data_IF_560935095144
#
_entry.id   IF_560935095144
#
_cell.length_a   1.000
_cell.length_b   1.000
_cell.length_c   1.000
_cell.angle_alpha   90.00
_cell.angle_beta   90.00
_cell.angle_gamma   90.00
#
_symmetry.space_group_name_H-M   'P 1'
#
loop_
_entity.id
_entity.type
_entity.pdbx_description
1 polymer ?
#
# COMPACT_ATOMS: atom_id res chain seq x y z
N UNK A 1 -12.63 19.12 -25.85
CA UNK A 1 -11.85 19.37 -24.64
C UNK A 1 -11.26 17.57 -24.12
N UNK A 2 -12.38 16.85 -24.05
CA UNK A 2 -12.23 15.97 -23.46
C UNK A 2 -10.84 14.49 -24.05
N UNK A 3 -10.99 15.09 -25.56
CA UNK A 3 -10.15 14.35 -26.49
C UNK A 3 -8.43 14.74 -26.68
N UNK A 4 -8.55 15.88 -26.25
CA UNK A 4 -6.85 16.57 -25.84
C UNK A 4 -6.30 16.11 -24.75
N UNK A 5 -6.89 16.24 -23.41
CA UNK A 5 -6.24 16.54 -21.95
C UNK A 5 -7.28 15.91 -20.89
N UNK A 6 -8.08 14.31 -21.12
CA UNK A 6 -8.80 14.19 -19.99
C UNK A 6 -8.53 14.57 -18.46
N UNK A 7 -7.11 13.79 -18.01
CA UNK A 7 -6.99 14.37 -16.61
C UNK A 7 -7.21 16.02 -16.31
N UNK A 8 -6.82 16.62 -16.92
CA UNK A 8 -6.80 18.37 -16.20
C UNK A 8 -8.29 18.41 -16.47
N UNK A 9 -8.89 18.49 -17.74
CA UNK A 9 -10.17 18.80 -18.21
C UNK A 9 -11.26 17.91 -17.33
N UNK A 10 -10.98 16.98 -16.84
CA UNK A 10 -11.57 15.70 -15.97
C UNK A 10 -12.76 16.64 -14.94
N UNK A 11 -12.05 17.31 -13.75
CA UNK A 11 -12.65 18.04 -13.19
C UNK A 11 -13.98 19.10 -13.55
N UNK A 12 -12.80 20.21 -14.58
CA UNK A 12 -13.98 21.18 -15.09
C UNK A 12 -15.01 20.37 -15.51
N UNK A 13 -15.36 19.44 -16.21
CA UNK A 13 -16.00 18.70 -17.01
C UNK A 13 -17.14 18.47 -16.06
N UNK A 14 -16.63 17.49 -14.98
CA UNK A 14 -17.55 17.31 -13.92
C UNK A 14 -18.65 18.49 -12.95
N UNK A 15 -17.68 19.46 -12.85
CA UNK A 15 -18.47 20.29 -12.36
C UNK A 15 -19.16 21.32 -13.28
N UNK A 16 -19.19 21.58 -14.80
CA UNK A 16 -19.87 21.89 -15.44
C UNK A 16 -21.41 20.87 -15.84
N UNK A 17 -20.94 19.36 -15.69
CA UNK A 17 -22.06 18.64 -15.89
C UNK A 17 -22.54 18.25 -14.50
N UNK A 18 -22.37 18.84 -13.32
CA UNK A 18 -23.12 19.05 -12.33
C UNK A 18 -23.95 20.38 -11.89
N UNK A 19 -23.65 21.44 -12.57
CA UNK A 19 -24.19 22.54 -12.72
C UNK A 19 -25.45 22.41 -13.72
N UNK A 20 -25.49 21.69 -14.94
CA UNK A 20 -25.99 22.33 -15.73
C UNK A 20 -26.94 21.09 -16.46
N UNK A 21 -26.95 19.70 -15.20
CA UNK A 21 -27.60 18.48 -15.56
C UNK A 21 -28.91 18.41 -15.75
N UNK A 22 -29.82 19.73 -15.01
CA UNK A 22 -31.28 19.72 -15.40
C UNK A 22 -31.88 19.85 -16.59
N UNK A 23 -30.71 21.06 -17.20
CA UNK A 23 -31.10 21.32 -18.47
C UNK A 23 -30.49 20.58 -19.97
N UNK A 24 -29.33 20.16 -19.50
CA UNK A 24 -28.68 19.48 -20.88
C UNK A 24 -29.06 17.97 -20.58
N UNK A 25 -29.80 17.21 -19.69
CA UNK A 25 -30.46 15.93 -19.36
C UNK A 25 -29.59 14.98 -18.91
N UNK A 26 -29.63 14.02 -17.86
CA UNK A 26 -28.75 13.30 -17.27
C UNK A 26 -28.35 12.50 -17.99
N UNK A 27 -29.51 11.95 -18.98
CA UNK A 27 -28.54 10.71 -19.68
C UNK A 27 -28.39 10.93 -21.04
N UNK A 28 -28.04 12.31 -21.39
CA UNK A 28 -27.45 12.84 -22.90
C UNK A 28 -25.56 13.03 -21.97
N UNK A 29 -25.93 13.19 -20.54
CA UNK A 29 -24.24 13.63 -20.35
C UNK A 29 -23.86 12.05 -19.73
N UNK A 30 -24.43 11.06 -19.49
CA UNK A 30 -24.27 9.69 -19.04
C UNK A 30 -23.31 9.17 -20.59
N UNK A 31 -23.81 9.19 -21.60
CA UNK A 31 -23.53 8.61 -23.12
C UNK A 31 -22.45 9.86 -23.61
N UNK A 32 -22.08 10.91 -23.52
CA UNK A 32 -20.88 11.71 -23.58
C UNK A 32 -19.89 11.04 -23.03
N UNK A 33 -20.17 11.15 -21.22
CA UNK A 33 -19.08 10.29 -20.63
C UNK A 33 -18.66 9.10 -20.94
N UNK A 34 -20.12 8.07 -21.45
CA UNK A 34 -19.94 6.90 -21.77
C UNK A 34 -18.96 6.62 -23.24
N UNK A 35 -19.15 7.75 -24.05
CA UNK A 35 -18.50 7.59 -25.27
C UNK A 35 -16.98 7.88 -25.27
N UNK A 36 -16.20 8.83 -23.85
CA UNK A 36 -15.33 9.25 -23.77
C UNK A 36 -14.57 7.99 -22.97
N UNK A 37 -15.28 7.24 -22.54
CA UNK A 37 -14.60 5.80 -21.87
C UNK A 37 -14.24 6.69 -20.39
N UNK A 38 -14.62 7.57 -19.85
CA UNK A 38 -14.59 8.38 -18.78
C UNK A 38 -15.46 8.11 -17.60
N UNK A 39 -14.68 6.84 -17.36
CA UNK A 39 -15.88 5.56 -16.17
C UNK A 39 -15.67 6.89 -14.72
N UNK A 40 -14.13 7.68 -14.37
CA UNK A 40 -13.97 8.33 -13.52
C UNK A 40 -14.78 9.39 -13.37
N UNK A 41 -15.00 10.45 -14.61
CA UNK A 41 -16.04 11.66 -14.59
C UNK A 41 -16.85 11.11 -14.22
N UNK A 42 -17.47 9.68 -14.80
CA UNK A 42 -19.08 9.56 -14.42
C UNK A 42 -19.60 9.30 -13.10
N UNK A 43 -18.20 8.90 -12.63
CA UNK A 43 -18.58 8.35 -10.94
C UNK A 43 -18.35 9.39 -10.10
N UNK A 44 -17.77 10.10 -10.79
CA UNK A 44 -17.85 12.24 -10.02
C UNK A 44 -19.23 12.70 -10.07
N UNK A 45 -19.57 13.09 -11.67
CA UNK A 45 -20.73 13.66 -12.06
C UNK A 45 -21.93 12.64 -11.03
N UNK A 46 -21.98 11.03 -11.33
CA UNK A 46 -23.06 10.55 -10.96
C UNK A 46 -23.19 10.74 -9.19
N UNK A 47 -22.21 10.52 -8.59
CA UNK A 47 -22.18 10.63 -7.04
C UNK A 47 -22.64 12.10 -6.15
N UNK A 48 -22.79 13.15 -7.46
CA UNK A 48 -23.22 14.30 -6.73
C UNK A 48 -24.42 14.08 -6.85
N UNK A 49 -25.22 13.94 -7.71
CA UNK A 49 -26.32 13.14 -8.77
C UNK A 49 -27.36 12.44 -7.79
N UNK A 50 -26.86 10.91 -7.62
CA UNK A 50 -27.35 9.69 -7.31
C UNK A 50 -27.99 9.83 -5.96
N UNK A 51 -27.42 10.42 -4.97
CA UNK A 51 -28.39 10.68 -4.18
C UNK A 51 -30.25 11.63 -3.83
N UNK A 52 -29.87 12.16 -5.30
CA UNK A 52 -31.33 12.89 -5.29
C UNK A 52 -31.84 12.57 -5.84
N UNK A 53 -31.41 11.54 -7.09
CA UNK A 53 -32.18 11.27 -8.15
C UNK A 53 -32.94 9.52 -7.64
N UNK A 54 -34.14 9.87 -8.31
CA UNK A 54 -34.93 8.31 -8.39
C UNK A 54 -34.71 7.65 -9.37
N UNK A 55 -34.38 7.86 -10.28
CA UNK A 55 -33.80 7.02 -11.62
C UNK A 55 -33.29 6.08 -11.35
N UNK A 56 -33.35 4.82 -11.61
CA UNK A 56 -33.34 3.59 -11.77
C UNK A 56 -31.87 3.13 -12.50
N UNK A 57 -31.93 4.24 -13.74
CA UNK A 57 -31.12 4.10 -14.84
C UNK A 57 -29.61 4.72 -14.08
N UNK A 58 -29.61 5.72 -13.91
CA UNK A 58 -28.71 6.52 -12.69
C UNK A 58 -28.13 5.65 -11.55
N UNK A 59 -28.93 4.97 -10.87
CA UNK A 59 -28.04 4.57 -9.71
C UNK A 59 -27.42 2.99 -10.40
N UNK A 60 -28.25 2.45 -11.48
CA UNK A 60 -27.19 1.38 -12.16
C UNK A 60 -26.29 1.52 -12.87
N UNK A 61 -25.88 3.15 -13.66
CA UNK A 61 -24.96 3.57 -14.15
C UNK A 61 -23.72 3.94 -13.01
N UNK A 62 -24.40 4.35 -12.34
CA UNK A 62 -23.43 4.75 -10.98
C UNK A 62 -22.39 3.68 -10.49
N UNK A 63 -23.49 2.88 -10.18
CA UNK A 63 -22.65 1.41 -9.69
C UNK A 63 -21.94 0.66 -10.83
N UNK A 64 -22.06 0.56 -12.10
CA UNK A 64 -21.25 0.41 -13.15
C UNK A 64 -20.02 1.68 -13.06
N UNK A 65 -20.06 2.60 -13.36
CA UNK A 65 -18.95 3.28 -12.82
C UNK A 65 -17.96 2.79 -11.92
N UNK A 66 -18.87 3.11 -10.57
CA UNK A 66 -18.32 2.68 -9.28
C UNK A 66 -16.97 1.09 -9.18
N UNK A 67 -18.03 0.56 -10.09
CA UNK A 67 -17.13 -1.17 -10.15
C UNK A 67 -15.78 -1.07 -11.17
N UNK A 68 -15.78 -0.06 -11.88
CA UNK A 68 -15.19 0.06 -13.17
C UNK A 68 -13.42 1.22 -12.56
N UNK A 69 -14.61 1.92 -11.25
CA UNK A 69 -13.03 2.74 -10.49
C UNK A 69 -12.42 2.18 -9.98
N UNK A 70 -13.03 0.51 -9.29
CA UNK A 70 -12.45 0.35 -7.83
C UNK A 70 -13.04 0.35 -6.86
N UNK A 71 -13.95 1.32 -7.01
CA UNK A 71 -14.39 1.76 -5.84
C UNK A 71 -15.48 1.13 -4.71
N UNK A 72 -15.67 0.33 -4.07
CA UNK A 72 -16.30 -1.09 -3.40
C UNK A 72 -17.38 -0.80 -2.79
N UNK A 73 -16.82 0.21 -1.95
CA UNK A 73 -17.36 0.50 -0.95
C UNK A 73 -18.43 1.53 -1.22
N UNK A 74 -18.62 2.20 -2.50
CA UNK A 74 -19.78 3.21 -2.96
C UNK A 74 -20.94 2.16 -3.56
N UNK A 75 -20.43 0.71 -4.08
CA UNK A 75 -20.90 -0.01 -4.71
C UNK A 75 -21.94 -0.35 -3.59
N UNK A 76 -21.69 -0.91 -2.07
CA UNK A 76 -22.11 -1.63 -1.00
C UNK A 76 -23.20 -0.23 -0.60
N UNK A 77 -22.36 0.56 -0.36
CA UNK A 77 -23.39 1.96 0.40
C UNK A 77 -24.74 2.16 -0.71
N UNK A 78 -24.51 2.25 -1.95
CA UNK A 78 -25.86 2.37 -2.43
C UNK A 78 -26.46 1.31 -2.36
N UNK A 79 -26.17 0.14 -2.72
CA UNK A 79 -26.86 -1.20 -2.62
C UNK A 79 -27.39 -1.27 -1.11
N UNK A 80 -27.07 -0.67 -0.03
CA UNK A 80 -27.71 -1.06 1.17
C UNK A 80 -28.40 0.78 1.71
N UNK A 81 -28.24 1.78 0.80
CA UNK A 81 -29.10 2.94 0.79
C UNK A 81 -30.35 3.29 0.51
N UNK A 82 -30.08 2.82 -1.02
CA UNK A 82 -31.13 2.79 -2.51
C UNK A 82 -31.78 2.29 -1.80
N UNK A 83 -33.39 2.63 -2.76
CA UNK A 83 -34.27 1.73 -3.03
C UNK A 83 -34.33 1.71 -4.35
N UNK A 84 -33.98 2.80 -4.89
CA UNK A 84 -34.21 3.00 -6.42
C UNK A 84 -33.60 2.19 -8.32
N UNK A 85 -32.42 1.28 -7.63
CA UNK A 85 -31.92 0.52 -8.52
C UNK A 85 -32.90 -1.15 -8.29
N UNK A 86 -32.73 -1.33 -9.85
CA UNK A 86 -33.39 -2.95 -10.35
C UNK A 86 -32.23 -3.76 -9.33
N UNK A 87 -32.49 -4.96 -8.52
CA UNK A 87 -32.00 -5.35 -7.64
C UNK A 87 -31.46 -6.66 -8.42
N UNK A 88 -32.41 -7.15 -10.00
CA UNK A 88 -32.09 -8.52 -10.56
C UNK A 88 -30.93 -7.80 -11.22
N UNK A 89 -30.89 -6.76 -12.04
CA UNK A 89 -30.09 -6.35 -13.31
C UNK A 89 -28.77 -5.73 -12.53
N UNK A 90 -28.91 -5.43 -11.63
CA UNK A 90 -27.25 -4.94 -10.48
C UNK A 90 -26.40 -6.41 -10.08
N UNK A 91 -27.38 -7.37 -9.48
CA UNK A 91 -27.24 -8.67 -9.24
C UNK A 91 -26.15 -9.43 -10.20
N UNK A 92 -27.07 -9.51 -11.44
CA UNK A 92 -26.58 -9.87 -12.78
C UNK A 92 -24.90 -9.62 -13.56
N UNK A 93 -25.07 -8.34 -13.71
CA UNK A 93 -24.05 -7.14 -13.81
C UNK A 93 -23.26 -7.73 -12.67
N UNK A 94 -22.87 -7.59 -11.21
CA UNK A 94 -22.15 -7.67 -10.57
C UNK A 94 -21.51 -9.01 -10.33
N UNK A 95 -21.99 -10.12 -10.90
CA UNK A 95 -21.61 -12.09 -10.87
C UNK A 95 -21.02 -11.56 -12.40
N UNK A 96 -21.77 -10.87 -12.82
CA UNK A 96 -20.76 -10.79 -14.59
C UNK A 96 -19.48 -10.46 -14.52
N UNK A 97 -19.47 -9.51 -13.95
CA UNK A 97 -18.10 -8.14 -13.86
C UNK A 97 -17.16 -9.28 -12.79
N UNK A 98 -17.47 -9.74 -11.38
CA UNK A 98 -16.98 -11.25 -10.56
C UNK A 98 -16.23 -12.01 -11.85
N UNK A 99 -16.96 -12.56 -12.47
CA UNK A 99 -16.63 -13.45 -13.40
C UNK A 99 -15.20 -13.17 -14.64
N UNK A 100 -15.50 -11.58 -14.69
CA UNK A 100 -14.74 -11.28 -15.72
C UNK A 100 -13.33 -10.84 -15.16
N UNK A 101 -13.36 -10.03 -13.89
CA UNK A 101 -12.42 -9.87 -13.29
C UNK A 101 -11.70 -11.46 -12.83
N UNK A 102 -12.06 -12.41 -12.47
CA UNK A 102 -11.60 -13.65 -12.12
C UNK A 102 -11.03 -14.27 -13.60
N UNK A 103 -11.49 -14.15 -14.81
CA UNK A 103 -10.83 -14.39 -15.56
C UNK A 103 -9.44 -13.57 -16.38
N UNK A 104 -9.45 -12.62 -15.93
CA UNK A 104 -8.32 -11.58 -16.05
C UNK A 104 -6.92 -11.91 -15.08
N UNK A 105 -7.54 -12.09 -13.85
CA UNK A 105 -6.71 -12.71 -13.21
C UNK A 105 -5.77 -14.02 -13.48
N UNK A 106 -6.91 -15.02 -13.53
CA UNK A 106 -6.19 -16.11 -14.20
C UNK A 106 -5.26 -16.42 -15.25
N UNK A 107 -5.48 -15.37 -16.27
CA UNK A 107 -4.55 -14.70 -17.37
C UNK A 107 -3.41 -14.92 -17.17
N UNK A 108 -3.63 -12.74 -16.06
CA UNK A 108 -2.68 -12.57 -15.77
C UNK A 108 -1.81 -13.71 -14.98
N UNK A 109 -1.74 -14.70 -14.15
CA UNK A 109 -1.54 -16.04 -13.40
C UNK A 109 -0.59 -16.90 -14.22
N UNK A 110 -1.43 -17.07 -15.39
CA UNK A 110 -1.41 -17.88 -16.65
C UNK A 110 0.20 -17.41 -17.48
N UNK A 111 0.06 -16.43 -17.46
CA UNK A 111 1.26 -15.44 -18.14
C UNK A 111 2.35 -14.74 -16.91
N UNK A 112 2.54 -15.53 -15.45
CA UNK A 112 3.23 -14.96 -14.94
C UNK A 112 3.25 -13.32 -14.67
N UNK A 113 2.04 -12.85 -14.89
CA UNK A 113 2.43 -11.43 -14.61
C UNK A 113 1.84 -10.66 -13.55
N UNK A 114 3.25 -10.98 -12.23
CA UNK A 114 3.01 -10.84 -11.04
C UNK A 114 1.89 -9.37 -10.70
N UNK A 115 2.67 -8.72 -11.29
CA UNK A 115 2.24 -7.18 -11.44
C UNK A 115 0.74 -6.39 -11.56
N UNK A 116 0.35 -7.35 -13.02
CA UNK A 116 -0.89 -7.04 -13.35
C UNK A 116 -1.38 -7.63 -11.95
N UNK A 117 -1.83 -9.49 -12.15
CA UNK A 117 -1.84 -9.81 -10.97
C UNK A 117 -2.31 -9.04 -9.40
N UNK A 118 -0.77 -8.86 -9.06
CA UNK A 118 -1.38 -7.56 -7.66
C UNK A 118 -2.32 -6.54 -8.14
N UNK A 119 -2.14 -6.03 -9.48
CA UNK A 119 -3.14 -4.81 -9.70
C UNK A 119 -4.28 -4.99 -9.33
N UNK A 120 -5.02 -6.21 -10.56
CA UNK A 120 -6.02 -6.78 -10.23
C UNK A 120 -6.81 -7.28 -9.02
N UNK A 121 -5.98 -8.20 -7.77
CA UNK A 121 -6.32 -8.36 -6.87
C UNK A 121 -6.61 -6.85 -5.63
N UNK A 122 -5.92 -6.24 -5.71
CA UNK A 122 -5.93 -4.89 -4.97
C UNK A 122 -7.46 -3.79 -5.53
N UNK A 123 -7.72 -4.01 -6.90
CA UNK A 123 -9.10 -3.75 -7.23
C UNK A 123 -9.87 -3.81 -6.61
N UNK A 124 -9.85 -5.43 -7.09
CA UNK A 124 -11.09 -6.27 -6.58
C UNK A 124 -11.57 -6.53 -5.27
N UNK A 125 -10.93 -5.62 -4.43
CA UNK A 125 -11.36 -5.54 -2.89
C UNK A 125 -11.17 -7.10 -2.01
N UNK A 126 -10.23 -7.80 -2.44
CA UNK A 126 -9.81 -9.14 -1.53
C UNK A 126 -8.76 -8.15 -0.69
N UNK A 127 -8.72 -7.01 -0.42
CA UNK A 127 -8.05 -6.99 1.02
C UNK A 127 -8.96 -7.16 1.81
N UNK A 128 -8.54 -8.67 2.57
CA UNK A 128 -8.61 -8.76 3.63
C UNK A 128 -7.26 -8.03 4.43
N UNK A 129 -7.68 -7.54 5.57
CA UNK A 129 -6.61 -6.96 6.34
C UNK A 129 -5.51 -8.31 6.65
N UNK A 130 -4.93 -7.48 6.10
CA UNK A 130 -3.47 -8.58 6.65
C UNK A 130 -2.59 -8.92 7.64
N UNK A 131 -3.73 -7.81 8.44
CA UNK A 131 -3.37 -8.48 9.86
C UNK A 131 -4.22 -9.45 10.35
N UNK A 132 -4.14 -10.64 10.92
CA UNK A 132 -5.03 -11.13 11.53
C UNK A 132 -5.67 -10.71 12.79
N UNK A 133 -6.86 -10.40 12.58
CA UNK A 133 -7.85 -9.79 13.93
C UNK A 133 -7.72 -10.62 14.98
N UNK A 134 -6.59 -11.78 15.23
CA UNK A 134 -7.24 -12.64 16.05
C UNK A 134 -5.85 -13.01 16.46
N UNK A 135 -6.23 -12.97 18.19
CA UNK A 135 -4.94 -12.77 19.16
C UNK A 135 -5.29 -14.37 19.87
N UNK A 136 -4.18 -14.91 19.89
CA UNK A 136 -4.38 -16.32 20.90
C UNK A 136 -4.16 -15.90 22.49
N UNK A 137 -5.36 -16.38 22.89
CA UNK A 137 -5.93 -16.26 24.75
C UNK A 137 -4.69 -17.36 25.10
N UNK A 138 -4.49 -17.17 26.63
CA UNK A 138 -3.61 -18.45 27.38
C UNK A 138 -3.72 -19.19 27.31
N UNK A 139 -5.36 -19.38 27.06
CA UNK A 139 -6.15 -21.38 26.84
C UNK A 139 -6.34 -21.36 25.67
N UNK A 140 -5.64 -20.74 24.53
CA UNK A 140 -5.62 -21.40 23.15
C UNK A 140 -6.80 -20.92 22.37
N UNK A 141 -7.71 -19.92 23.37
CA UNK A 141 -9.09 -19.36 22.94
C UNK A 141 -9.31 -18.61 22.01
N UNK A 142 -9.36 -18.01 21.16
CA UNK A 142 -9.34 -16.89 19.52
C UNK A 142 -10.37 -16.32 20.04
N UNK A 143 -9.34 -14.83 19.97
CA UNK A 143 -10.34 -13.40 20.22
C UNK A 143 -10.40 -12.60 19.33
N UNK A 144 -11.98 -12.14 18.70
CA UNK A 144 -11.71 -11.34 17.70
C UNK A 144 -12.60 -10.08 17.64
N UNK A 145 -12.87 -9.49 18.76
CA UNK A 145 -13.15 -8.42 19.89
C UNK A 145 -12.22 -7.41 20.09
N UNK A 146 -12.04 -5.95 19.56
CA UNK A 146 -10.82 -4.98 19.93
C UNK A 146 -10.58 -4.70 20.69
N UNK A 147 -11.68 -4.56 21.82
CA UNK A 147 -11.41 -4.58 23.09
C UNK A 147 -10.67 -5.61 24.00
N UNK A 148 -11.17 -6.90 23.86
CA UNK A 148 -10.55 -7.80 24.46
C UNK A 148 -8.76 -7.86 23.62
N UNK A 149 -8.50 -7.49 22.36
CA UNK A 149 -7.17 -7.74 22.14
C UNK A 149 -6.64 -6.45 22.81
N UNK A 150 -7.25 -5.39 23.00
CA UNK A 150 -6.32 -3.95 23.80
C UNK A 150 -5.96 -4.83 24.99
N UNK A 151 -7.22 -5.08 25.99
CA UNK A 151 -6.50 -5.89 26.69
C UNK A 151 -5.93 -7.40 27.10
N UNK A 152 -5.33 -7.65 25.93
CA UNK A 152 -4.61 -9.20 26.39
C UNK A 152 -3.15 -8.26 25.69
N UNK A 153 -3.39 -7.59 25.17
CA UNK A 153 -1.89 -6.62 24.49
C UNK A 153 -1.01 -6.05 26.31
N UNK A 154 -2.39 -5.37 26.90
CA UNK A 154 -2.07 -5.04 28.02
C UNK A 154 -1.25 -5.64 29.25
N UNK A 155 -2.46 -7.22 29.24
CA UNK A 155 -1.47 -8.09 30.13
C UNK A 155 -0.68 -8.28 29.67
N UNK A 156 -0.08 -8.74 28.42
CA UNK A 156 1.41 -9.16 27.90
C UNK A 156 1.97 -8.48 28.34
N UNK A 157 2.33 -7.11 27.51
CA UNK A 157 3.00 -6.03 28.38
C UNK A 157 3.25 -5.84 29.50
N UNK A 158 1.94 -5.74 30.38
CA UNK A 158 2.30 -6.14 32.33
C UNK A 158 3.39 -7.17 32.12
N UNK A 159 2.88 -8.60 31.61
CA UNK A 159 3.83 -9.80 32.35
C UNK A 159 4.89 -9.52 31.69
N UNK A 160 5.40 -9.21 31.24
CA UNK A 160 6.68 -8.66 30.46
C UNK A 160 7.47 -7.63 30.94
N UNK A 161 6.53 -6.22 31.09
CA UNK A 161 7.65 -5.47 32.08
C UNK A 161 7.57 -5.12 33.74
N UNK A 162 7.28 -6.81 34.04
CA UNK A 162 7.34 -6.72 35.58
C UNK A 162 8.61 -7.69 35.73
N UNK A 163 9.80 -6.55 35.57
CA UNK A 163 11.32 -6.34 36.04
C UNK A 163 10.81 -6.59 37.70
N UNK A 164 11.50 -7.20 38.73
CA UNK A 164 11.94 -6.72 40.25
C UNK A 164 12.42 -5.84 39.59
N UNK A 165 12.00 -4.20 40.51
CA UNK A 165 12.23 -3.50 40.61
C UNK A 165 14.18 -3.37 41.14
N UNK A 166 14.68 -2.71 40.21
CA UNK A 166 16.28 -3.49 40.14
C UNK A 166 16.61 -3.53 41.16
N UNK A 167 16.77 -4.20 42.31
CA UNK A 167 17.23 -4.22 43.41
C UNK A 167 19.00 -4.18 43.19
N UNK A 168 19.40 -3.37 43.84
CA UNK A 168 21.17 -2.81 43.50
C UNK A 168 22.22 -3.62 43.59
N UNK A 169 22.33 -4.95 42.88
CA UNK A 169 22.81 -6.11 42.87
C UNK A 169 23.47 -6.72 41.70
N UNK A 170 24.07 -6.25 40.87
CA UNK A 170 24.29 -6.62 39.50
C UNK A 170 24.80 -7.95 39.94
N UNK A 171 24.26 -9.30 39.75
CA UNK A 171 25.64 -10.20 40.03
C UNK A 171 26.88 -10.23 39.64
N UNK A 172 27.87 -10.46 40.24
CA UNK A 172 29.38 -10.36 39.42
C UNK A 172 29.69 -11.42 38.53
N UNK A 173 29.22 -11.22 37.10
CA UNK A 173 28.94 -11.66 36.06
C UNK A 173 30.87 -12.08 36.33
N UNK A 174 31.04 -13.64 36.00
CA UNK A 174 32.61 -14.07 35.67
C UNK A 174 33.58 -13.64 34.40
N UNK A 175 34.10 -12.54 34.54
CA UNK A 175 34.66 -11.84 33.51
C UNK A 175 34.51 -13.04 32.41
N UNK A 176 33.64 -12.63 31.41
CA UNK A 176 33.86 -13.40 29.75
C UNK A 176 35.25 -13.60 29.80
N UNK A 177 35.88 -14.61 29.13
CA UNK A 177 37.25 -14.32 28.11
C UNK A 177 36.77 -13.19 27.62
N UNK A 178 37.87 -12.27 27.29
CA UNK A 178 37.79 -11.09 26.60
C UNK A 178 37.84 -12.24 25.13
N UNK A 179 37.28 -11.41 23.83
CA UNK A 179 37.01 -11.88 22.94
C UNK A 179 38.41 -12.08 22.27
N UNK A 180 38.97 -13.22 21.64
CA UNK A 180 40.82 -13.21 21.17
C UNK A 180 40.40 -12.90 20.12
N UNK A 181 40.24 -11.47 19.68
CA UNK A 181 39.98 -11.11 18.73
C UNK A 181 41.26 -10.29 19.04
N UNK A 182 42.28 -10.52 17.50
CA UNK A 182 43.55 -9.75 17.29
C UNK A 182 43.27 -8.12 17.26
N UNK A 183 43.22 -7.39 18.19
CA UNK A 183 43.37 -6.17 18.17
C UNK A 183 44.04 -5.10 17.53
N UNK A 184 45.19 -5.80 16.58
CA UNK A 184 46.22 -5.25 16.41
C UNK A 184 45.80 -4.10 14.94
N UNK A 185 46.72 -3.35 14.77
CA UNK A 185 46.74 -2.38 13.69
C UNK A 185 45.99 -3.29 12.76
N UNK A 186 45.15 -2.70 11.38
CA UNK A 186 44.77 -3.08 10.50
C UNK A 186 45.58 -3.12 9.81
N UNK A 187 46.11 -4.22 8.89
CA UNK A 187 47.28 -4.61 7.78
C UNK A 187 46.63 -4.02 6.14
N UNK A 188 47.34 -3.35 5.54
CA UNK A 188 46.85 -3.47 4.05
C UNK A 188 46.50 -4.16 3.23
N UNK A 189 46.32 -5.14 3.53
CA UNK A 189 45.55 -6.13 2.97
C UNK A 189 44.16 -6.35 3.48
N UNK A 190 43.82 -6.10 4.87
CA UNK A 190 42.18 -6.31 5.18
C UNK A 190 41.59 -5.00 4.61
N UNK A 191 42.38 -3.71 4.70
CA UNK A 191 42.25 -2.25 4.08
C UNK A 191 41.75 -2.26 2.80
N UNK A 192 42.40 -3.03 2.12
CA UNK A 192 42.22 -3.20 0.41
C UNK A 192 40.86 -3.97 0.21
N UNK A 193 40.91 -4.96 1.15
CA UNK A 193 39.59 -6.21 1.35
C UNK A 193 38.44 -5.52 1.21
N UNK A 194 38.32 -4.48 2.70
CA UNK A 194 37.49 -3.64 2.69
C UNK A 194 36.74 -2.67 2.21
N UNK A 195 37.85 -1.49 1.60
CA UNK A 195 37.25 -1.18 0.25
C UNK A 195 36.97 -1.41 -0.96
N UNK A 196 37.87 -3.17 -1.71
CA UNK A 196 36.98 -3.59 -2.34
C UNK A 196 35.37 -4.04 -1.98
N UNK A 197 34.94 -4.26 -1.20
CA UNK A 197 33.88 -4.92 -0.28
C UNK A 197 32.80 -3.54 -0.52
N UNK A 198 33.20 -2.28 -0.30
CA UNK A 198 32.32 -1.21 -0.65
C UNK A 198 30.93 -1.05 -1.64
N UNK A 199 29.84 -0.95 -1.16
CA UNK A 199 28.99 -1.13 -2.58
C UNK A 199 29.31 0.57 -3.18
N UNK A 200 29.10 0.37 -4.79
CA UNK A 200 29.05 2.17 -5.09
C UNK A 200 27.47 2.15 -5.22
N UNK A 201 27.72 3.41 -5.22
CA UNK A 201 26.17 4.54 -5.09
C UNK A 201 25.35 4.67 -3.69
N UNK A 202 26.09 4.56 -2.54
CA UNK A 202 26.00 4.98 -1.81
C UNK A 202 25.92 6.29 -1.23
N UNK A 203 25.13 6.63 -0.13
CA UNK A 203 25.29 7.89 0.18
C UNK A 203 26.12 8.47 0.20
N UNK A 204 27.08 9.33 0.57
CA UNK A 204 27.93 10.19 1.70
C UNK A 204 27.72 10.51 2.77
N UNK A 205 28.63 9.86 4.06
CA UNK A 205 28.04 9.83 5.34
C UNK A 205 28.36 11.34 5.90
N UNK A 206 28.71 11.49 7.23
CA UNK A 206 28.89 13.07 7.63
C UNK A 206 30.24 13.66 7.23
N UNK A 207 31.19 13.17 6.62
CA UNK A 207 32.44 13.60 6.19
C UNK A 207 32.00 13.99 4.49
N UNK A 208 31.17 13.81 4.03
CA UNK A 208 30.64 14.32 2.34
C UNK A 208 31.49 13.50 1.65
N UNK A 209 32.15 11.99 1.97
CA UNK A 209 32.72 11.54 1.07
C UNK A 209 32.44 10.05 0.56
N UNK A 210 31.97 9.81 -0.63
CA UNK A 210 31.34 8.77 -1.24
C UNK A 210 32.08 7.67 -1.27
N UNK A 211 31.42 6.06 -1.26
CA UNK A 211 32.05 5.25 -1.55
C UNK A 211 33.15 5.03 -2.62
N UNK A 212 33.01 5.77 -3.54
CA UNK A 212 33.46 5.99 -5.25
C UNK A 212 34.74 6.29 -4.92
N UNK A 213 34.93 7.57 -4.03
CA UNK A 213 36.10 8.06 -3.64
C UNK A 213 37.42 7.36 -3.04
N UNK A 214 36.74 6.07 -2.12
CA UNK A 214 37.96 5.35 -2.16
C UNK A 214 38.47 4.08 -2.55
N UNK A 215 37.39 4.05 -3.36
CA UNK A 215 37.93 2.41 -4.29
C UNK A 215 38.26 3.13 -5.83
N UNK A 216 38.22 4.25 -6.24
CA UNK A 216 39.37 5.05 -7.45
C UNK A 216 40.31 5.50 -7.14
N UNK A 217 40.48 5.91 -5.39
CA UNK A 217 41.67 6.26 -5.01
C UNK A 217 43.31 5.45 -5.22
N UNK A 218 42.88 4.19 -5.37
CA UNK A 218 44.14 3.20 -5.50
C UNK A 218 45.17 2.97 -4.54
N UNK A 219 46.35 2.29 -4.98
CA UNK A 219 46.93 1.69 -3.98
C UNK A 219 47.49 2.60 -2.63
N UNK A 220 47.71 3.71 -3.19
CA UNK A 220 47.89 4.99 -2.88
C UNK A 220 47.43 5.28 -1.56
N UNK A 221 45.97 5.53 -1.80
CA UNK A 221 45.16 5.64 -0.68
C UNK A 221 45.02 4.77 0.25
N UNK A 222 44.86 3.60 0.03
CA UNK A 222 44.99 2.26 1.09
C UNK A 222 46.54 2.47 1.86
N UNK A 223 47.31 2.48 1.01
CA UNK A 223 48.23 2.62 2.33
C UNK A 223 48.23 3.75 3.05
N UNK A 224 47.79 4.83 2.80
CA UNK A 224 48.23 6.03 3.64
C UNK A 224 46.49 5.97 4.57
N UNK A 225 45.57 5.38 4.07
CA UNK A 225 44.73 4.74 5.11
C UNK A 225 44.70 3.79 6.52
N UNK A 226 45.94 2.69 5.87
CA UNK A 226 46.47 1.84 6.78
C UNK A 226 47.44 2.60 7.49
N UNK A 227 48.09 3.40 7.39
CA UNK A 227 48.77 4.35 8.43
C UNK A 227 47.93 5.30 9.21
N UNK A 228 46.80 5.70 8.71
CA UNK A 228 46.33 6.56 10.53
C UNK A 228 45.19 5.79 10.62
N UNK A 229 45.07 4.90 10.34
CA UNK A 229 44.19 3.56 10.75
C UNK A 229 45.27 2.82 12.36
N UNK A 230 46.47 2.59 11.80
CA UNK A 230 47.50 2.23 12.68
C UNK A 230 47.84 2.83 14.02
N UNK A 231 47.55 4.23 14.43
CA UNK A 231 47.60 4.91 15.56
C UNK A 231 46.27 4.93 16.53
#
# INVERSE_FOLDING_TARGET
MLQANIRQNLHVCVQIATKYHEQLGTNALIEIFESFKSFEGLFYFLGSIVNFSQEPEVHFKYIQAACKTGQVKEVERICRESNCYEPERVKNFLKQWRATKAKEMEKAAAIRNTRQLYRLIKETGINKSSVSEIISEKDDALTCSQSRRLERWAEHFREQFNWPSATLQLPSIPSQREWNIELGPPTLAEVQKAIVNLKRGRAAGLDGLAPEVFKDGGPILAIRLTNILAK
#
